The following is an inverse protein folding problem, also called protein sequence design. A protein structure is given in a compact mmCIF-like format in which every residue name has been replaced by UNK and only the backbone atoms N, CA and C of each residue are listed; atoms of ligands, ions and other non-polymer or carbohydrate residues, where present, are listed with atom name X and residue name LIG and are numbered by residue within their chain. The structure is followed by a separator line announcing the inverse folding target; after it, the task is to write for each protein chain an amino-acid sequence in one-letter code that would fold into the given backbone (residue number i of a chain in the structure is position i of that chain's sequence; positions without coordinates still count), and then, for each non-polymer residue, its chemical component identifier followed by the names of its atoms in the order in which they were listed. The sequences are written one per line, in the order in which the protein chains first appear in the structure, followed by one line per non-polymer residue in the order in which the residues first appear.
data_IF_865697678313
#
_entry.id   IF_865697678313
#
_cell.length_a   1.000
_cell.length_b   1.000
_cell.length_c   1.000
_cell.angle_alpha   90.00
_cell.angle_beta   90.00
_cell.angle_gamma   90.00
#
_symmetry.space_group_name_H-M   'P 1'
#
loop_
_entity.id
_entity.type
_entity.pdbx_description
1 polymer ?
#
# COMPACT_ATOMS: atom_id res chain seq x y z
N UNK A 1 21.26 -0.44 -29.79
CA UNK A 1 20.31 0.63 -29.16
C UNK A 1 19.67 1.61 -30.30
N UNK A 2 18.38 1.68 -29.31
CA UNK A 2 17.67 2.22 -30.46
C UNK A 2 17.25 4.33 -29.85
N UNK A 3 17.48 3.82 -28.72
CA UNK A 3 18.33 4.95 -27.63
C UNK A 3 18.34 4.97 -26.29
N UNK A 4 18.67 5.51 -25.94
CA UNK A 4 19.33 5.97 -24.37
C UNK A 4 19.16 6.83 -23.93
N UNK A 5 19.32 6.98 -22.56
CA UNK A 5 19.15 8.43 -21.56
C UNK A 5 20.69 8.09 -20.63
N UNK A 6 20.66 9.35 -20.11
CA UNK A 6 21.77 9.30 -18.66
C UNK A 6 20.72 9.81 -17.54
N UNK A 7 20.71 9.07 -16.02
CA UNK A 7 19.80 9.69 -15.31
C UNK A 7 21.18 10.25 -14.48
N UNK A 8 21.01 11.07 -13.53
CA UNK A 8 21.89 11.98 -12.68
C UNK A 8 21.97 11.25 -11.51
N UNK A 9 20.67 10.72 -11.32
CA UNK A 9 20.36 9.93 -9.80
C UNK A 9 20.49 8.55 -9.86
N UNK A 10 20.85 7.46 -8.55
CA UNK A 10 21.49 6.49 -8.11
C UNK A 10 19.44 5.72 -8.42
N UNK A 11 19.59 4.91 -9.42
CA UNK A 11 17.83 3.77 -9.52
C UNK A 11 17.94 3.17 -8.15
N UNK A 12 16.32 3.79 -8.08
CA UNK A 12 15.73 2.55 -7.23
C UNK A 12 14.73 1.86 -7.63
N UNK A 13 13.88 2.23 -8.25
CA UNK A 13 13.00 1.56 -8.56
C UNK A 13 13.10 2.05 -10.78
N UNK A 14 12.31 1.53 -11.72
CA UNK A 14 12.43 1.26 -13.65
C UNK A 14 11.23 0.18 -13.45
N UNK A 15 9.86 0.80 -14.08
CA UNK A 15 8.81 -0.44 -14.48
C UNK A 15 8.25 0.68 -15.33
N UNK A 16 7.84 -0.16 -16.38
CA UNK A 16 6.76 0.09 -17.24
C UNK A 16 5.61 0.53 -16.78
N UNK A 17 4.68 1.77 -17.24
CA UNK A 17 3.43 2.09 -17.12
C UNK A 17 2.60 1.00 -17.45
N UNK A 18 1.56 0.49 -16.32
CA UNK A 18 0.53 -0.33 -16.23
C UNK A 18 -0.57 0.19 -17.28
N UNK A 19 -1.14 1.50 -17.03
CA UNK A 19 -1.76 2.45 -17.55
C UNK A 19 -1.70 3.48 -18.63
N UNK A 20 -0.56 3.63 -18.91
CA UNK A 20 0.07 4.59 -20.19
C UNK A 20 0.78 3.93 -20.76
N UNK A 21 0.32 3.59 -22.34
CA UNK A 21 1.36 2.48 -23.65
C UNK A 21 2.65 3.28 -23.24
N UNK A 22 4.12 3.16 -23.85
CA UNK A 22 5.07 3.87 -23.94
C UNK A 22 5.75 4.63 -22.85
N UNK A 23 4.80 4.62 -21.59
CA UNK A 23 5.65 5.14 -20.52
C UNK A 23 5.95 3.91 -19.82
N UNK A 24 7.13 4.81 -19.25
CA UNK A 24 8.55 3.88 -18.04
C UNK A 24 8.48 5.12 -16.76
N UNK A 25 8.18 4.45 -15.61
CA UNK A 25 8.51 5.28 -14.33
C UNK A 25 9.55 4.94 -14.09
N UNK A 26 10.27 5.77 -13.17
CA UNK A 26 11.24 5.46 -12.14
C UNK A 26 11.27 6.29 -10.71
N UNK A 27 11.95 5.56 -9.96
CA UNK A 27 12.32 6.13 -8.70
C UNK A 27 13.93 6.40 -8.48
N UNK A 28 13.84 8.08 -8.40
CA UNK A 28 15.61 7.71 -8.50
C UNK A 28 16.11 8.53 -7.40
N UNK A 29 17.13 8.37 -6.84
CA UNK A 29 17.82 9.32 -5.55
C UNK A 29 18.69 10.03 -6.05
N UNK A 30 18.58 11.47 -6.22
CA UNK A 30 19.72 12.29 -6.65
C UNK A 30 20.89 12.43 -5.52
N UNK A 31 21.96 12.47 -6.32
CA UNK A 31 22.86 12.83 -5.15
C UNK A 31 22.71 14.01 -4.70
N UNK A 32 22.82 14.03 -3.04
CA UNK A 32 23.02 15.37 -1.92
C UNK A 32 24.58 15.69 -2.15
N UNK A 33 24.25 16.95 -2.06
CA UNK A 33 25.25 18.06 -2.20
C UNK A 33 26.85 16.77 -1.31
N UNK A 34 27.71 16.41 -2.04
CA UNK A 34 29.03 16.31 -1.78
C UNK A 34 29.91 17.10 -0.55
N UNK A 35 29.44 16.38 0.38
CA UNK A 35 30.22 17.05 1.85
C UNK A 35 29.49 17.69 2.74
N UNK A 36 28.88 16.76 3.58
CA UNK A 36 28.39 16.63 5.15
C UNK A 36 28.40 15.55 5.85
N UNK A 37 29.31 15.30 6.52
CA UNK A 37 29.58 14.29 7.70
C UNK A 37 28.56 15.64 8.64
N UNK A 38 27.61 15.42 9.33
CA UNK A 38 26.85 16.32 10.13
C UNK A 38 25.68 17.32 9.21
N UNK A 39 24.74 17.00 9.44
CA UNK A 39 23.45 17.89 9.57
C UNK A 39 22.26 17.42 10.59
N UNK A 40 22.07 17.59 11.30
CA UNK A 40 21.01 17.08 12.46
C UNK A 40 19.73 17.37 11.90
N UNK A 41 19.55 17.66 10.63
CA UNK A 41 18.42 17.76 10.00
C UNK A 41 18.37 17.38 8.52
N UNK A 42 19.21 15.96 8.18
CA UNK A 42 19.28 15.81 6.38
C UNK A 42 17.87 15.78 5.80
N UNK A 43 18.00 16.72 5.49
CA UNK A 43 16.30 16.21 4.16
C UNK A 43 16.95 15.38 3.04
N UNK A 44 16.34 14.21 3.33
CA UNK A 44 16.46 13.30 2.00
C UNK A 44 15.08 13.33 1.22
N UNK A 45 15.08 13.22 0.23
CA UNK A 45 13.64 13.49 -0.95
C UNK A 45 14.47 12.23 -2.13
N UNK A 46 13.08 11.68 -2.70
CA UNK A 46 13.34 10.84 -3.62
C UNK A 46 12.28 11.84 -4.85
N UNK A 47 12.86 11.30 -6.27
CA UNK A 47 12.51 12.13 -7.73
C UNK A 47 12.01 10.67 -8.54
N UNK A 48 10.54 10.91 -8.40
CA UNK A 48 9.65 10.13 -9.34
C UNK A 48 9.93 10.65 -10.60
N UNK A 49 10.33 9.75 -11.55
CA UNK A 49 10.19 10.59 -12.78
C UNK A 49 8.93 10.00 -13.64
N UNK A 50 8.38 10.51 -15.09
CA UNK A 50 7.59 9.88 -15.86
C UNK A 50 8.38 9.98 -17.40
N UNK A 51 8.42 8.87 -18.04
CA UNK A 51 9.45 8.88 -19.58
C UNK A 51 8.66 8.58 -20.01
N UNK A 52 8.50 8.90 -20.97
CA UNK A 52 7.91 8.50 -22.80
C UNK A 52 8.76 8.23 -23.29
N UNK A 53 8.89 6.64 -24.26
CA UNK A 53 9.51 6.28 -25.32
C UNK A 53 8.16 6.98 -26.77
N UNK A 54 8.36 7.77 -27.59
CA UNK A 54 7.78 8.13 -28.50
C UNK A 54 9.32 8.02 -29.69
N UNK A 55 8.63 7.21 -31.14
CA UNK A 55 9.21 7.80 -32.48
C UNK A 55 11.03 7.60 -32.18
N UNK A 56 10.89 6.41 -31.30
CA UNK A 56 12.31 5.90 -31.10
C UNK A 56 13.39 6.50 -30.15
N UNK A 57 12.99 7.91 -30.05
CA UNK A 57 13.01 8.84 -28.78
C UNK A 57 12.84 8.82 -26.93
N UNK A 58 13.58 8.25 -26.66
CA UNK A 58 13.05 8.57 -24.72
C UNK A 58 13.44 10.09 -24.47
N UNK A 59 12.26 10.30 -23.61
CA UNK A 59 12.06 11.82 -22.73
C UNK A 59 11.17 11.70 -21.74
N UNK A 60 12.14 12.62 -21.05
CA UNK A 60 11.57 12.99 -19.40
C UNK A 60 10.34 13.80 -19.91
N UNK A 61 9.23 13.56 -19.09
CA UNK A 61 8.05 14.42 -19.43
C UNK A 61 7.56 15.09 -18.04
N UNK A 62 7.94 14.36 -16.95
CA UNK A 62 7.99 15.27 -15.42
C UNK A 62 8.60 14.25 -14.13
N UNK A 63 8.87 15.18 -13.65
CA UNK A 63 9.97 14.59 -12.23
C UNK A 63 8.67 15.22 -11.10
N UNK A 64 8.38 14.86 -9.99
CA UNK A 64 8.13 15.12 -8.96
C UNK A 64 9.17 14.90 -7.29
N UNK A 65 9.16 15.65 -6.84
CA UNK A 65 10.42 15.29 -5.74
C UNK A 65 9.28 14.96 -4.35
N UNK A 66 9.82 14.02 -3.95
CA UNK A 66 9.15 13.47 -3.07
C UNK A 66 10.01 14.04 -1.54
N UNK A 67 9.66 14.82 -0.70
CA UNK A 67 10.49 14.92 0.34
C UNK A 67 10.41 13.86 1.96
N UNK A 68 11.51 13.81 2.00
CA UNK A 68 11.49 12.21 3.31
C UNK A 68 12.33 12.93 4.29
N UNK A 69 11.92 11.84 5.66
CA UNK A 69 12.58 11.63 7.06
C UNK A 69 13.90 11.50 6.85
N UNK A 70 13.88 9.92 6.17
CA UNK A 70 15.12 9.74 5.73
C UNK A 70 15.68 8.66 4.22
N UNK A 71 16.72 8.37 3.94
CA UNK A 71 17.45 7.90 2.29
C UNK A 71 16.09 6.61 2.50
N UNK A 72 15.39 6.78 1.10
CA UNK A 72 15.03 5.54 0.85
C UNK A 72 15.83 4.31 0.42
N UNK A 73 14.96 3.11 1.37
CA UNK A 73 16.39 1.54 0.87
C UNK A 73 15.26 0.90 -0.27
N UNK A 74 14.03 1.22 -0.34
CA UNK A 74 13.13 0.06 -1.20
C UNK A 74 11.84 1.20 -1.83
N UNK A 75 11.21 0.50 -2.80
CA UNK A 75 9.88 1.11 -3.53
C UNK A 75 9.52 -0.20 -4.15
N UNK A 76 8.11 -0.04 -4.25
CA UNK A 76 7.32 -0.11 -5.24
C UNK A 76 5.93 0.08 -5.26
N UNK A 77 5.17 0.16 -6.59
CA UNK A 77 4.25 1.13 -7.17
C UNK A 77 2.95 0.02 -7.01
N UNK A 78 2.04 0.72 -6.49
CA UNK A 78 0.87 0.03 -5.76
C UNK A 78 -0.27 -0.42 -7.28
N UNK A 79 -0.61 -1.60 -7.35
CA UNK A 79 -1.21 -1.93 -9.38
C UNK A 79 -1.37 -0.92 -9.79
N UNK A 80 -2.75 0.21 -8.79
CA UNK A 80 -3.48 1.22 -9.98
C UNK A 80 -2.63 2.21 -10.08
N UNK A 81 -1.33 2.37 -10.11
CA UNK A 81 -0.11 3.03 -10.56
C UNK A 81 -0.53 4.32 -9.97
N UNK A 82 -0.68 5.25 -9.12
CA UNK A 82 -1.26 6.04 -8.87
C UNK A 82 -0.67 6.85 -7.42
N UNK A 83 -0.35 5.59 -6.70
CA UNK A 83 0.86 5.61 -5.40
C UNK A 83 1.49 4.68 -5.20
N UNK A 84 2.85 5.25 -4.67
CA UNK A 84 4.30 4.58 -4.31
C UNK A 84 4.37 4.12 -3.20
N UNK A 85 4.93 3.45 -2.62
CA UNK A 85 5.34 3.26 -1.16
C UNK A 85 6.81 3.09 -1.26
N UNK A 86 7.36 3.30 -0.18
CA UNK A 86 8.92 3.72 -0.05
C UNK A 86 9.05 3.36 1.41
N UNK A 87 10.00 2.64 1.51
CA UNK A 87 10.72 1.89 3.01
C UNK A 87 12.11 2.77 3.00
N UNK A 88 12.44 3.22 4.20
CA UNK A 88 13.00 4.40 4.47
C UNK A 88 14.20 4.00 5.70
N UNK A 89 15.39 4.33 5.34
CA UNK A 89 16.54 4.01 6.39
C UNK A 89 16.56 3.85 8.22
N UNK A 90 15.49 4.85 8.47
CA UNK A 90 14.92 5.11 9.93
C UNK A 90 13.89 3.61 9.84
N UNK A 91 13.85 3.10 8.73
CA UNK A 91 12.94 1.81 9.12
C UNK A 91 11.27 2.16 9.36
N UNK A 92 11.00 3.49 8.53
CA UNK A 92 9.39 3.74 8.20
C UNK A 92 9.17 3.53 6.75
N UNK A 93 7.76 3.70 6.89
CA UNK A 93 7.32 3.33 5.66
C UNK A 93 6.62 5.27 4.78
N UNK A 94 6.99 5.25 3.80
CA UNK A 94 5.95 5.89 3.31
C UNK A 94 5.18 5.55 1.81
N UNK A 95 3.73 6.17 2.15
CA UNK A 95 2.91 6.22 1.35
C UNK A 95 2.56 7.17 0.56
N UNK A 96 3.32 7.36 -0.52
CA UNK A 96 3.15 8.75 -1.40
C UNK A 96 2.29 8.37 -2.49
N UNK A 97 1.18 9.17 -2.53
CA UNK A 97 -0.14 9.00 -3.81
C UNK A 97 0.23 10.59 -4.58
N UNK A 98 0.18 10.70 -5.44
CA UNK A 98 0.14 11.41 -6.85
C UNK A 98 -0.65 12.90 -6.45
N UNK A 99 -1.47 11.94 -6.08
CA UNK A 99 -2.48 13.42 -5.67
C UNK A 99 -2.92 13.99 -4.54
N UNK A 100 -2.26 13.36 -3.56
CA UNK A 100 -2.50 13.85 -2.35
C UNK A 100 -0.98 14.78 -1.34
N UNK A 101 -0.17 13.95 -1.97
CA UNK A 101 1.36 13.84 -1.98
C UNK A 101 1.96 12.80 -1.10
N UNK A 102 2.44 12.96 0.11
CA UNK A 102 2.87 12.25 1.21
C UNK A 102 1.35 11.80 2.02
N UNK A 103 0.80 10.82 2.10
CA UNK A 103 -0.35 10.29 2.27
C UNK A 103 -0.55 9.41 3.89
N UNK A 104 0.51 8.47 4.05
CA UNK A 104 0.74 7.81 5.35
C UNK A 104 2.03 8.03 5.64
N UNK A 105 2.63 7.64 7.03
CA UNK A 105 3.86 7.71 7.29
C UNK A 105 3.44 6.33 8.56
N UNK A 106 4.16 5.17 8.75
CA UNK A 106 4.09 4.29 9.72
C UNK A 106 5.79 3.68 10.00
N UNK A 107 5.33 3.73 11.22
CA UNK A 107 6.81 2.78 11.65
C UNK A 107 6.61 1.17 11.34
N UNK A 108 7.92 0.63 10.69
CA UNK A 108 8.09 -0.42 10.41
C UNK A 108 8.94 -1.06 11.29
N UNK A 109 8.13 -2.00 12.39
CA UNK A 109 9.22 -2.95 12.99
C UNK A 109 10.59 -4.07 12.36
N UNK A 110 10.43 -3.65 11.28
CA UNK A 110 11.48 -4.54 10.61
C UNK A 110 12.03 -3.55 9.44
N UNK A 111 13.74 -3.44 9.18
CA UNK A 111 14.11 -2.66 8.06
C UNK A 111 13.42 -3.06 6.75
N UNK A 112 12.67 -2.45 5.84
CA UNK A 112 12.22 -2.31 4.81
C UNK A 112 12.91 -2.21 3.71
N UNK A 113 13.62 -3.35 3.80
CA UNK A 113 14.90 -3.71 2.74
C UNK A 113 14.02 -4.04 1.25
N UNK A 114 13.13 -4.78 1.07
CA UNK A 114 12.43 -5.10 0.13
C UNK A 114 11.11 -4.98 0.44
N UNK A 115 10.33 -4.32 -1.14
CA UNK A 115 8.81 -4.14 -0.55
C UNK A 115 8.26 -5.16 -1.98
N UNK A 116 6.89 -5.46 -1.89
CA UNK A 116 5.70 -5.82 -3.11
C UNK A 116 4.46 -5.77 -3.16
N UNK A 117 3.91 -4.87 -3.82
CA UNK A 117 2.84 -5.09 -3.59
C UNK A 117 1.93 -6.35 -4.52
N UNK A 118 0.94 -6.88 -3.48
CA UNK A 118 -0.08 -7.96 -4.28
C UNK A 118 -0.57 -7.37 -5.37
N UNK A 119 -0.71 -8.80 -6.63
CA UNK A 119 -1.36 -8.05 -7.78
C UNK A 119 -2.71 -7.43 -7.64
N UNK A 120 -3.15 -8.25 -6.56
CA UNK A 120 -4.90 -7.40 -6.09
C UNK A 120 -4.82 -5.77 -5.34
N UNK A 121 -4.02 -5.74 -5.48
CA UNK A 121 -3.84 -4.56 -4.51
C UNK A 121 -4.27 -4.08 -2.79
N UNK A 122 -4.75 -5.62 -2.16
CA UNK A 122 -5.09 -5.16 -0.80
C UNK A 122 -3.89 -5.20 0.22
N UNK A 123 -2.66 -5.85 -0.04
CA UNK A 123 -1.55 -5.78 0.58
C UNK A 123 -0.33 -5.49 0.06
N UNK A 124 0.44 -4.90 0.91
CA UNK A 124 2.04 -5.29 0.62
C UNK A 124 2.97 -6.39 1.51
N UNK A 125 3.90 -6.69 1.25
CA UNK A 125 4.87 -7.55 1.73
C UNK A 125 6.14 -6.98 1.84
N UNK A 126 6.49 -6.45 3.14
CA UNK A 126 7.69 -5.75 3.91
C UNK A 126 8.99 -7.09 3.79
N UNK A 127 10.44 -7.34 3.03
CA UNK A 127 10.95 -8.12 3.55
C UNK A 127 12.16 -7.55 4.41
N UNK A 128 12.40 -8.08 5.17
CA UNK A 128 13.63 -7.33 5.91
C UNK A 128 14.82 -8.06 5.40
N UNK A 129 16.10 -8.05 5.54
CA UNK A 129 17.75 -7.99 4.74
C UNK A 129 18.01 -10.00 5.48
N UNK A 130 17.59 -9.78 6.99
CA UNK A 130 17.84 -10.98 7.80
C UNK A 130 16.61 -11.98 7.76
N UNK A 131 15.88 -11.75 6.54
CA UNK A 131 14.53 -13.01 6.26
C UNK A 131 13.85 -12.57 7.26
N UNK A 132 13.41 -11.74 7.73
CA UNK A 132 11.93 -11.31 8.17
C UNK A 132 11.07 -10.89 6.91
N UNK A 133 9.58 -11.34 7.35
CA UNK A 133 8.62 -10.51 6.14
C UNK A 133 7.34 -10.10 7.09
N UNK A 134 6.70 -8.91 6.94
CA UNK A 134 5.61 -8.71 7.60
C UNK A 134 4.93 -8.21 6.25
N UNK A 135 3.18 -8.04 6.69
CA UNK A 135 1.91 -8.11 5.62
C UNK A 135 1.64 -7.16 5.84
N UNK A 136 0.92 -6.11 5.26
CA UNK A 136 0.26 -4.83 5.59
C UNK A 136 -0.63 -4.58 5.14
N UNK A 137 -1.86 -3.79 5.46
CA UNK A 137 -3.26 -3.42 4.60
C UNK A 137 -2.86 -2.89 3.34
N UNK A 138 -3.83 -1.97 2.85
CA UNK A 138 -3.57 -0.65 1.89
C UNK A 138 -3.81 0.33 3.29
N UNK A 139 -4.17 0.67 4.13
CA UNK A 139 -3.90 1.18 5.40
C UNK A 139 -2.16 1.40 6.07
N UNK A 140 -1.56 0.65 5.95
CA UNK A 140 -0.33 0.26 6.34
C UNK A 140 -0.49 -0.67 7.68
N UNK A 141 -1.94 -0.80 7.99
CA UNK A 141 -1.91 -1.91 9.79
C UNK A 141 -1.07 -3.40 9.69
N UNK A 142 -0.71 -3.47 10.21
CA UNK A 142 -0.25 -5.14 10.13
C UNK A 142 -1.49 -6.15 10.59
N UNK A 143 -1.00 -7.12 9.23
CA UNK A 143 -1.68 -7.97 9.02
C UNK A 143 -1.37 -9.48 9.75
N UNK A 144 -1.74 -10.39 10.81
CA UNK A 144 -1.53 -11.30 11.15
C UNK A 144 -0.66 -12.29 10.48
N UNK A 145 0.21 -13.04 10.23
CA UNK A 145 0.70 -13.84 9.71
C UNK A 145 0.80 -15.39 10.65
N UNK A 146 0.65 -16.18 9.73
CA UNK A 146 0.67 -17.57 10.70
C UNK A 146 0.54 -18.81 9.89
N UNK A 147 1.96 -19.50 9.76
CA UNK A 147 2.17 -20.92 8.94
C UNK A 147 1.46 -21.83 8.97
N UNK A 148 0.60 -22.68 7.75
CA UNK A 148 -0.18 -23.71 7.67
C UNK A 148 0.27 -24.54 9.00
N UNK A 149 -0.72 -25.47 10.00
CA UNK A 149 -0.50 -25.59 10.93
C UNK A 149 0.01 -25.39 11.95
N UNK A 150 0.82 -24.40 12.37
CA UNK A 150 0.64 -23.29 13.34
C UNK A 150 -0.20 -23.04 14.49
N UNK A 151 -0.34 -22.78 15.46
CA UNK A 151 -1.46 -22.18 16.24
C UNK A 151 -1.48 -20.64 15.90
N UNK A 152 -2.49 -19.78 15.77
CA UNK A 152 -2.39 -18.75 15.63
C UNK A 152 -1.93 -17.78 17.22
N UNK A 153 -0.73 -17.08 16.90
CA UNK A 153 -0.56 -15.81 17.96
C UNK A 153 -0.78 -14.87 17.26
N UNK A 154 -1.89 -14.26 18.23
CA UNK A 154 -2.09 -12.71 17.60
C UNK A 154 -1.21 -11.67 18.26
N UNK A 155 -0.05 -12.14 18.74
CA UNK A 155 0.52 -11.09 18.54
C UNK A 155 2.14 -10.94 17.47
N UNK A 156 2.00 -11.90 16.46
CA UNK A 156 3.26 -12.36 15.70
C UNK A 156 2.83 -11.68 14.65
N UNK A 157 3.11 -10.22 14.38
CA UNK A 157 3.11 -9.86 12.45
C UNK A 157 4.06 -10.08 12.17
N UNK A 158 5.24 -10.77 12.23
CA UNK A 158 6.75 -10.73 12.01
C UNK A 158 6.72 -12.23 11.71
N UNK A 159 7.42 -12.84 10.66
CA UNK A 159 7.70 -13.82 10.08
C UNK A 159 9.04 -14.35 9.95
N UNK A 160 9.42 -15.02 10.59
CA UNK A 160 10.89 -14.85 10.48
C UNK A 160 11.26 -16.41 9.51
N UNK A 161 11.96 -16.05 8.14
CA UNK A 161 12.09 -17.43 7.70
C UNK A 161 13.33 -18.35 8.12
N UNK A 162 14.42 -17.52 8.74
CA UNK A 162 15.60 -18.27 9.09
C UNK A 162 14.64 -19.52 10.54
N UNK A 163 13.48 -19.41 11.09
CA UNK A 163 13.43 -20.13 11.98
C UNK A 163 12.80 -21.38 11.26
N UNK A 164 12.33 -21.53 10.02
CA UNK A 164 11.53 -22.26 9.28
C UNK A 164 12.40 -23.17 8.09
N UNK A 165 13.61 -22.10 7.45
CA UNK A 165 14.69 -22.69 6.44
C UNK A 165 15.83 -22.23 6.62
N UNK A 166 16.43 -23.20 6.85
CA UNK A 166 18.26 -23.23 6.89
C UNK A 166 18.62 -22.79 4.97
N UNK A 167 18.48 -21.57 5.33
CA UNK A 167 19.09 -20.53 4.31
C UNK A 167 20.80 -19.67 5.13
N UNK A 168 21.39 -19.32 4.96
CA UNK A 168 22.80 -19.10 4.76
C UNK A 168 22.84 -17.15 4.93
N UNK A 169 22.34 -16.90 3.38
CA UNK A 169 22.12 -15.94 3.16
C UNK A 169 20.89 -15.24 3.32
N UNK A 170 21.04 -13.89 3.03
CA UNK A 170 19.97 -12.96 3.66
C UNK A 170 18.77 -12.49 2.42
N UNK A 171 17.25 -12.44 2.98
CA UNK A 171 16.42 -12.09 1.50
C UNK A 171 17.50 -10.82 0.71
N UNK A 172 17.01 -10.87 -0.74
CA UNK A 172 17.30 -9.89 -2.00
C UNK A 172 16.35 -10.11 -2.85
N UNK A 173 15.37 -10.81 -2.65
CA UNK A 173 14.56 -11.05 -4.03
C UNK A 173 12.94 -10.90 -3.35
N UNK A 174 11.81 -10.07 -3.68
CA UNK A 174 10.43 -10.41 -3.42
C UNK A 174 9.50 -10.11 -4.70
N UNK A 175 9.10 -11.53 -5.58
CA UNK A 175 8.15 -10.98 -6.31
C UNK A 175 6.83 -12.41 -6.40
N UNK A 176 6.10 -11.73 -6.35
CA UNK A 176 4.31 -11.92 -6.56
C UNK A 176 4.66 -12.85 -7.75
N UNK A 177 3.99 -14.23 -8.07
CA UNK A 177 3.88 -14.77 -9.39
C UNK A 177 2.76 -13.97 -10.01
N UNK A 178 3.40 -13.31 -11.01
CA UNK A 178 2.67 -13.06 -12.09
C UNK A 178 1.50 -14.19 -13.16
N UNK A 179 0.50 -13.93 -13.08
CA UNK A 179 -0.82 -14.66 -13.40
C UNK A 179 -1.42 -14.01 -14.02
N UNK A 180 -2.50 -13.89 -15.40
CA UNK A 180 -3.32 -13.62 -16.04
C UNK A 180 -4.48 -15.23 -15.99
N UNK A 181 -4.44 -15.57 -14.45
CA UNK A 181 -5.49 -17.06 -14.50
C UNK A 181 -5.68 -16.96 -12.61
N UNK A 182 -6.31 -17.79 -12.09
CA UNK A 182 -6.92 -17.78 -11.28
C UNK A 182 -6.12 -18.85 -10.18
N UNK A 183 -5.09 -19.59 -10.67
CA UNK A 183 -3.88 -20.44 -9.62
C UNK A 183 -2.76 -19.96 -9.98
N UNK A 184 -2.05 -18.83 -8.49
CA UNK A 184 -0.80 -18.18 -8.90
C UNK A 184 -0.85 -16.96 -8.24
N UNK A 185 -1.98 -15.87 -8.49
CA UNK A 185 -1.64 -14.77 -8.04
C UNK A 185 -0.95 -14.53 -6.39
N UNK A 186 -1.46 -15.58 -5.23
CA UNK A 186 -1.29 -15.36 -4.02
C UNK A 186 -0.07 -16.52 -3.78
N UNK A 187 0.88 -16.57 -4.54
CA UNK A 187 2.02 -17.51 -4.13
C UNK A 187 3.20 -15.99 -4.46
N UNK A 188 4.17 -15.77 -3.18
CA UNK A 188 5.19 -14.62 -3.21
C UNK A 188 6.50 -15.79 -3.41
N UNK A 189 7.42 -15.35 -4.21
CA UNK A 189 8.84 -15.76 -4.54
C UNK A 189 9.73 -15.26 -3.94
N UNK A 190 10.51 -15.78 -3.34
CA UNK A 190 11.72 -15.29 -2.56
C UNK A 190 13.00 -15.83 -2.97
N UNK A 191 14.28 -14.61 -3.18
CA UNK A 191 15.39 -15.07 -3.46
C UNK A 191 16.10 -14.91 -2.44
N UNK A 192 16.96 -15.42 -1.90
CA UNK A 192 18.21 -15.45 -0.82
C UNK A 192 19.34 -15.43 -1.67
N UNK A 193 20.53 -14.45 -0.95
CA UNK A 193 21.87 -14.18 -1.50
C UNK A 193 22.39 -15.77 -1.35
N UNK A 194 22.77 -15.90 -2.43
CA UNK A 194 23.73 -17.65 -2.89
C UNK A 194 22.72 -18.75 -3.20
N UNK A 195 21.43 -18.18 -2.94
CA UNK A 195 20.13 -19.05 -3.01
C UNK A 195 19.59 -19.72 -1.87
N UNK A 196 18.93 -20.30 -1.28
CA UNK A 196 17.95 -20.92 -2.33
C UNK A 196 16.97 -20.00 -2.99
N UNK A 197 15.91 -20.36 -4.06
CA UNK A 197 14.96 -19.72 -4.63
C UNK A 197 14.13 -20.45 -3.25
N UNK A 198 12.95 -19.85 -2.60
CA UNK A 198 11.32 -20.24 -2.26
C UNK A 198 10.43 -19.59 -2.39
N UNK A 199 9.19 -20.55 -2.25
CA UNK A 199 7.42 -19.63 -2.95
C UNK A 199 7.03 -19.93 -1.26
N UNK A 200 6.33 -18.57 -0.91
CA UNK A 200 5.91 -18.87 0.08
C UNK A 200 4.08 -18.80 -0.15
N UNK A 201 3.30 -19.43 -0.18
CA UNK A 201 1.67 -19.51 -0.86
C UNK A 201 0.62 -19.55 0.07
N UNK A 202 0.01 -18.01 -0.18
CA UNK A 202 -0.61 -17.40 0.94
C UNK A 202 -2.10 -18.27 0.85
N UNK A 203 -2.71 -18.82 2.04
CA UNK A 203 -3.82 -19.91 2.17
C UNK A 203 -4.67 -18.52 2.84
N UNK A 204 -5.51 -18.05 1.46
CA UNK A 204 -6.65 -16.92 2.00
C UNK A 204 -7.31 -18.17 2.65
N UNK A 205 -8.49 -17.04 3.14
CA UNK A 205 -9.89 -17.90 4.62
C UNK A 205 -10.65 -17.67 3.64
N UNK A 206 -11.82 -18.40 3.74
CA UNK A 206 -13.16 -18.56 3.03
C UNK A 206 -14.08 -17.07 3.01
N UNK A 207 -13.75 -16.69 3.95
CA UNK A 207 -14.50 -15.44 4.11
C UNK A 207 -14.19 -13.70 3.60
N UNK A 208 -12.67 -14.54 2.94
CA UNK A 208 -11.96 -13.22 1.66
C UNK A 208 -12.61 -13.85 0.65
N UNK A 209 -13.31 -15.03 0.44
CA UNK A 209 -13.51 -15.40 -0.79
C UNK A 209 -12.51 -15.69 -1.87
N UNK A 210 -11.32 -15.90 -1.51
CA UNK A 210 -10.14 -16.54 -1.56
C UNK A 210 -9.58 -15.35 -2.60
N UNK A 211 -9.88 -13.83 -2.34
CA UNK A 211 -8.94 -12.53 -2.48
C UNK A 211 -8.37 -12.28 -1.62
N UNK A 212 -7.47 -11.06 -1.87
CA UNK A 212 -6.55 -9.96 -1.14
C UNK A 212 -7.09 -8.56 -1.68
N UNK A 213 -7.72 -8.13 -1.48
CA UNK A 213 -8.58 -6.99 -1.92
C UNK A 213 -8.63 -5.93 -1.27
N UNK A 214 -8.84 -4.90 -1.22
CA UNK A 214 -8.77 -3.61 -0.39
C UNK A 214 -10.29 -3.95 0.33
N UNK A 215 -11.28 -4.35 -0.30
CA UNK A 215 -12.55 -4.76 -0.02
C UNK A 215 -12.71 -5.75 1.21
N UNK A 216 -12.16 -7.14 0.56
CA UNK A 216 -12.02 -8.08 1.33
C UNK A 216 -11.69 -8.08 2.53
N UNK A 217 -10.43 -7.53 2.59
CA UNK A 217 -9.48 -7.15 3.55
C UNK A 217 -10.43 -6.23 4.71
N UNK A 218 -10.91 -5.07 4.44
CA UNK A 218 -12.04 -4.30 4.97
C UNK A 218 -12.91 -5.05 5.57
N UNK A 219 -13.37 -6.04 4.64
CA UNK A 219 -14.18 -6.99 5.60
C UNK A 219 -14.33 -8.00 6.68
N UNK A 220 -12.78 -8.28 6.70
CA UNK A 220 -11.84 -9.31 6.90
C UNK A 220 -11.87 -8.17 8.80
N UNK A 221 -11.18 -6.92 8.56
CA UNK A 221 -10.97 -5.87 9.76
C UNK A 221 -12.44 -5.86 10.80
N UNK A 222 -13.31 -5.32 9.60
CA UNK A 222 -15.12 -5.23 10.64
C UNK A 222 -15.27 -6.37 11.26
N UNK A 223 -14.76 -7.55 10.46
CA UNK A 223 -15.60 -8.97 11.53
C UNK A 223 -13.74 -9.45 12.89
N UNK A 224 -13.37 -8.95 12.97
CA UNK A 224 -12.32 -8.56 13.88
C UNK A 224 -12.36 -7.64 14.81
N UNK A 225 -13.77 -6.63 14.73
CA UNK A 225 -14.04 -5.87 15.51
C UNK A 225 -12.52 -4.11 15.74
N UNK A 226 -11.97 -4.75 14.19
CA UNK A 226 -10.67 -3.80 13.91
C UNK A 226 -11.69 -2.45 12.81
N UNK A 227 -12.13 -1.82 13.78
CA UNK A 227 -13.01 -0.73 12.89
C UNK A 227 -11.58 0.57 12.56
N UNK A 228 -10.80 0.68 12.70
CA UNK A 228 -9.79 1.93 13.17
C UNK A 228 -8.97 1.55 11.92
N UNK A 229 -8.43 0.20 11.66
CA UNK A 229 -7.82 -0.21 10.48
C UNK A 229 -8.74 -0.56 9.45
N UNK A 230 -10.23 -0.89 9.09
CA UNK A 230 -11.04 -0.75 8.23
C UNK A 230 -11.22 0.65 7.87
N UNK A 231 -11.31 1.95 8.52
CA UNK A 231 -11.04 2.90 8.08
C UNK A 231 -10.01 3.33 7.40
N UNK A 232 -8.53 2.75 7.66
CA UNK A 232 -7.69 3.23 7.31
C UNK A 232 -7.67 2.63 5.88
N UNK A 233 -8.13 1.72 5.82
CA UNK A 233 -8.48 1.22 4.05
C UNK A 233 -9.45 1.72 3.17
N UNK A 234 -10.41 1.71 3.65
CA UNK A 234 -11.49 2.91 3.51
C UNK A 234 -10.62 4.31 2.53
N UNK A 235 -9.98 4.98 3.47
CA UNK A 235 -9.27 6.06 3.58
C UNK A 235 -8.11 5.96 2.79
N UNK A 236 -7.61 4.98 2.08
CA UNK A 236 -6.83 4.81 0.85
C UNK A 236 -7.34 4.23 0.00
N UNK A 237 -8.59 4.09 -0.63
CA UNK A 237 -9.48 3.80 -1.41
C UNK A 237 -9.47 4.95 -2.40
N UNK A 238 -9.08 4.70 -3.63
CA UNK A 238 -9.54 5.55 -4.44
C UNK A 238 -10.51 5.62 -5.14
N UNK A 239 -11.51 6.80 -4.87
CA UNK A 239 -12.62 6.47 -5.63
C UNK A 239 -13.29 6.70 -7.30
N UNK A 240 -12.05 7.48 -7.11
CA UNK A 240 -12.39 7.80 -9.16
C UNK A 240 -11.99 6.34 -9.99
N UNK A 241 -11.69 5.27 -9.06
CA UNK A 241 -11.38 3.77 -10.06
C UNK A 241 -11.86 2.94 -9.51
N UNK A 242 -12.43 3.27 -7.90
CA UNK A 242 -13.12 2.21 -7.17
C UNK A 242 -14.18 2.66 -6.64
N UNK A 243 -14.87 3.40 -7.35
CA UNK A 243 -15.84 4.20 -6.63
C UNK A 243 -17.14 2.85 -6.31
N UNK A 244 -17.27 2.13 -6.70
CA UNK A 244 -18.61 0.98 -6.22
C UNK A 244 -17.83 0.29 -5.32
N UNK A 245 -16.70 -0.01 -5.09
CA UNK A 245 -15.79 -0.72 -4.00
C UNK A 245 -15.52 0.21 -3.07
N UNK A 246 -15.68 1.59 -3.38
CA UNK A 246 -15.71 2.43 -2.08
C UNK A 246 -16.71 2.52 -1.19
N UNK A 247 -18.04 2.59 -2.39
CA UNK A 247 -19.32 2.82 -1.53
C UNK A 247 -19.76 1.41 -0.99
N UNK A 248 -19.62 0.34 -1.29
CA UNK A 248 -19.42 -0.99 0.00
C UNK A 248 -19.09 -0.88 0.47
N UNK A 249 -17.83 -0.38 0.55
CA UNK A 249 -16.60 -0.67 2.14
C UNK A 249 -17.30 0.64 2.73
N UNK A 250 -17.32 1.55 2.68
CA UNK A 250 -18.32 2.56 3.57
C UNK A 250 -19.72 2.03 4.04
N UNK A 251 -20.56 1.76 3.61
CA UNK A 251 -21.71 1.21 3.36
C UNK A 251 -21.66 -0.29 4.70
N UNK A 252 -20.59 -0.74 4.24
CA UNK A 252 -20.42 -1.77 5.13
C UNK A 252 -19.39 -1.06 6.81
N UNK A 253 -18.90 -0.23 6.80
CA UNK A 253 -18.66 -0.12 7.67
C UNK A 253 -19.38 1.03 8.35
N UNK A 254 -20.64 1.63 8.09
CA UNK A 254 -21.62 2.35 8.69
C UNK A 254 -22.54 1.68 9.06
N UNK A 255 -23.09 0.47 8.35
CA UNK A 255 -24.03 -0.57 8.64
C UNK A 255 -23.71 -1.56 9.91
N UNK A 256 -22.04 -1.40 9.79
CA UNK A 256 -21.15 -2.43 11.48
C UNK A 256 -21.93 -1.75 12.38
N UNK A 257 -21.35 -0.55 12.48
CA UNK A 257 -20.77 0.60 13.67
C UNK A 257 -22.45 1.21 14.44
N UNK A 258 -23.48 1.15 13.43
CA UNK A 258 -25.04 1.14 13.58
C UNK A 258 -26.09 0.09 13.97
N UNK A 259 -24.82 -0.34 14.01
CA UNK A 259 -25.87 -2.08 14.64
C UNK A 259 -25.49 -1.90 16.52
N UNK A 260 -23.85 -1.70 16.67
CA UNK A 260 -23.50 -1.58 17.36
C UNK A 260 -24.22 0.14 18.68
N UNK A 261 -24.23 -0.32 20.03
CA UNK A 261 -24.80 1.04 20.76
C UNK A 261 -23.79 2.24 20.66
N UNK A 262 -23.94 3.03 20.66
CA UNK A 262 -23.02 4.11 19.60
C UNK A 262 -22.84 4.82 21.59
N UNK A 263 -21.02 5.14 21.32
CA UNK A 263 -20.60 5.71 22.08
C UNK A 263 -19.64 6.60 20.91
N UNK A 264 -18.90 8.04 22.03
CA UNK A 264 -18.28 8.74 21.38
C UNK A 264 -17.00 8.08 20.35
N UNK A 265 -16.24 7.11 20.76
CA UNK A 265 -15.42 6.37 19.54
C UNK A 265 -16.40 5.82 18.44
N UNK A 266 -17.43 5.14 18.44
CA UNK A 266 -18.23 5.31 17.50
C UNK A 266 -18.81 6.04 16.62
N UNK A 267 -19.20 7.35 17.25
CA UNK A 267 -19.75 8.48 16.61
C UNK A 267 -18.21 8.95 16.01
N UNK A 268 -17.33 9.10 16.32
CA UNK A 268 -16.04 9.69 15.48
C UNK A 268 -15.62 8.53 14.33
N UNK A 269 -15.96 7.02 14.92
CA UNK A 269 -15.75 6.33 13.47
C UNK A 269 -16.64 6.57 12.20
N UNK A 270 -17.87 6.45 12.59
CA UNK A 270 -19.05 7.36 11.68
C UNK A 270 -18.69 8.26 11.03
N UNK A 271 -18.55 9.25 12.01
CA UNK A 271 -18.09 10.45 10.70
C UNK A 271 -16.71 10.22 10.11
N UNK A 272 -15.97 9.73 10.84
CA UNK A 272 -14.64 9.73 10.09
C UNK A 272 -14.94 8.71 8.75
N UNK A 273 -15.81 7.87 8.56
CA UNK A 273 -16.25 7.28 7.53
C UNK A 273 -16.79 7.45 6.55
N UNK A 274 -17.70 8.18 6.75
CA UNK A 274 -18.91 9.71 5.73
C UNK A 274 -17.69 10.81 5.48
N UNK A 275 -16.64 11.03 6.04
CA UNK A 275 -15.79 11.84 5.77
C UNK A 275 -15.08 11.98 4.67
N UNK A 276 -14.43 10.41 4.89
CA UNK A 276 -13.88 10.18 3.44
C UNK A 276 -14.99 10.29 2.15
N UNK A 277 -15.77 10.67 1.84
CA UNK A 277 -16.53 10.59 1.02
C UNK A 277 -17.44 12.75 1.06
N UNK A 278 -17.70 13.09 2.28
CA UNK A 278 -17.76 14.74 2.13
C UNK A 278 -17.05 15.73 2.52
N UNK A 279 -15.43 15.12 2.95
CA UNK A 279 -14.24 15.79 3.32
C UNK A 279 -13.11 15.40 2.60
N UNK A 280 -13.11 14.67 1.75
CA UNK A 280 -11.64 14.28 1.21
C UNK A 280 -10.94 14.96 1.20
N UNK A 281 -9.64 14.96 1.46
CA UNK A 281 -8.31 15.66 1.36
C UNK A 281 -8.29 16.57 -0.36
N UNK A 282 -8.90 15.56 -1.09
CA UNK A 282 -8.91 16.22 -2.33
C UNK A 282 -10.18 16.37 -2.35
N UNK A 283 -10.82 17.23 -3.41
CA UNK A 283 -12.30 17.17 -3.79
C UNK A 283 -12.48 15.64 -4.64
N UNK A 284 -13.87 14.72 -4.55
CA UNK A 284 -14.11 13.76 -5.49
C UNK A 284 -14.40 14.93 -7.09
N UNK A 285 -14.58 13.88 -7.92
CA UNK A 285 -14.80 14.52 -9.27
C UNK A 285 -16.44 14.53 -9.57
N UNK A 286 -17.17 15.57 -10.06
CA UNK A 286 -18.29 15.77 -9.98
C UNK A 286 -19.12 14.03 -10.77
N UNK A 287 -18.83 13.25 -11.31
CA UNK A 287 -19.55 12.34 -11.82
C UNK A 287 -19.59 11.27 -10.25
N UNK A 288 -18.38 10.84 -9.73
CA UNK A 288 -18.85 10.41 -8.61
C UNK A 288 -19.52 10.81 -7.66
N UNK A 289 -19.63 12.38 -7.63
CA UNK A 289 -20.71 12.92 -6.05
C UNK A 289 -21.97 13.16 -6.75
N UNK A 290 -21.92 13.14 -8.15
CA UNK A 290 -23.67 13.18 -8.61
C UNK A 290 -23.82 11.52 -8.33
N UNK A 291 -23.05 10.33 -8.75
CA UNK A 291 -23.51 9.04 -8.50
C UNK A 291 -23.64 8.53 -6.83
N UNK A 292 -23.26 9.49 -6.19
CA UNK A 292 -22.62 8.50 -4.71
C UNK A 292 -23.70 9.22 -3.55
N UNK A 293 -23.63 10.59 -3.97
CA UNK A 293 -24.09 11.57 -2.70
C UNK A 293 -25.54 11.40 -2.69
N UNK A 294 -26.29 10.75 -3.28
CA UNK A 294 -27.97 10.02 -2.57
C UNK A 294 -27.68 9.52 -1.99
N UNK A 295 -27.32 7.89 -2.67
CA UNK A 295 -27.20 6.82 -1.31
C UNK A 295 -26.55 7.33 -0.27
N UNK A 296 -25.58 7.85 -0.30
CA UNK A 296 -24.83 8.13 1.51
C UNK A 296 -25.37 8.79 2.25
N UNK A 297 -26.34 10.10 1.62
CA UNK A 297 -26.89 11.03 2.50
C UNK A 297 -27.82 10.03 3.38
N UNK A 298 -28.15 9.01 2.92
CA UNK A 298 -29.29 8.57 3.96
C UNK A 298 -28.84 7.57 4.95
N UNK A 299 -27.28 7.40 5.07
CA UNK A 299 -25.99 7.00 6.07
C UNK A 299 -26.07 8.18 6.73
N UNK A 300 -25.73 9.10 6.33
CA UNK A 300 -25.58 10.20 6.91
C UNK A 300 -25.97 10.69 8.06
N UNK A 301 -27.80 10.89 7.09
CA UNK A 301 -28.75 11.35 8.32
C UNK A 301 -29.44 10.31 9.17
N UNK A 302 -29.09 8.60 8.97
CA UNK A 302 -29.11 8.09 10.07
C UNK A 302 -28.33 8.59 11.15
N UNK A 303 -27.28 8.65 10.70
CA UNK A 303 -26.19 8.94 12.18
C UNK A 303 -26.58 10.57 12.68
N UNK A 304 -27.07 11.25 12.17
CA UNK A 304 -27.58 12.68 12.58
C UNK A 304 -28.80 12.32 13.30
N UNK A 305 -29.43 11.46 13.09
CA UNK A 305 -31.09 11.11 13.57
C UNK A 305 -30.48 10.38 15.09
N UNK A 306 -29.59 9.94 15.22
CA UNK A 306 -28.86 9.36 16.36
C UNK A 306 -28.03 10.47 17.31
N UNK A 307 -27.46 10.91 16.97
CA UNK A 307 -26.74 12.65 17.42
C UNK A 307 -27.79 13.75 18.38
N UNK A 308 -29.12 13.56 17.82
CA UNK A 308 -30.19 14.63 18.39
C UNK A 308 -31.11 13.85 19.59
N UNK A 309 -30.68 12.57 19.60
CA UNK A 309 -31.29 11.60 20.60
C UNK A 309 -31.09 11.65 22.05
#
# INVERSE_FOLDING_TARGET
VLSSMCTEGDLLDLCFSLLQPYQLLSVELPEGPQGSHTTTTGTSWADACVYECARGRLQRLSVTRIPLSSRPVSCCRHPSSTTLLLGLSDSSLVLYDERRGVSLLAPCPIPPVLVAWHPAGGVVVVGGGQGELMVLDLGLAPLGLTLVGEDPSPATTTLRLAQHLRCPGGLEGLQWAGGTGLEGADTLMLAFHGGPLAALRFRLGALSGGQLGPGELLQQRLRCGQVDQALGILGAMEWSTMGTECYRALTSVTDYLLRLELDQTREAQLEAALGVFYAPPRPLSDSVVLEYRGPISKYARRFFHHLLR
#
